data_IF_155020600404
#
_entry.id   IF_155020600404
#
_cell.length_a   1.000
_cell.length_b   1.000
_cell.length_c   1.000
_cell.angle_alpha   90.00
_cell.angle_beta   90.00
_cell.angle_gamma   90.00
#
_symmetry.space_group_name_H-M   'P 1'
#
loop_
_entity.id
_entity.type
_entity.pdbx_description
1 polymer ?
#
# COMPACT_ATOMS: atom_id res chain seq x y z
N UNK A 1 21.24 -24.86 -8.20
CA UNK A 1 21.21 -23.01 -7.72
C UNK A 1 21.44 -22.48 -8.63
N UNK A 2 20.74 -22.22 -10.02
CA UNK A 2 21.07 -21.58 -10.69
C UNK A 2 20.24 -20.28 -10.53
N UNK A 3 19.21 -20.67 -9.64
CA UNK A 3 17.57 -19.47 -9.57
C UNK A 3 18.25 -18.48 -8.55
N UNK A 4 18.77 -18.41 -7.32
CA UNK A 4 19.40 -18.02 -6.58
C UNK A 4 20.50 -17.04 -6.76
N UNK A 5 20.61 -15.85 -7.75
CA UNK A 5 21.89 -15.11 -8.19
C UNK A 5 21.98 -13.74 -6.95
N UNK A 6 23.07 -13.28 -7.10
CA UNK A 6 23.35 -12.30 -5.83
C UNK A 6 22.52 -11.17 -6.57
N UNK A 7 22.66 -10.66 -7.50
CA UNK A 7 21.84 -10.21 -8.69
C UNK A 7 20.82 -9.79 -8.73
N UNK A 8 19.75 -10.99 -8.67
CA UNK A 8 18.34 -10.84 -8.25
C UNK A 8 18.33 -10.12 -7.09
N UNK A 9 18.90 -10.86 -5.88
CA UNK A 9 18.84 -10.35 -4.10
C UNK A 9 19.21 -8.80 -4.33
N UNK A 10 20.05 -8.15 -4.83
CA UNK A 10 20.23 -6.74 -5.12
C UNK A 10 19.51 -5.57 -5.72
N UNK A 11 18.55 -6.67 -6.52
CA UNK A 11 17.73 -5.88 -7.37
C UNK A 11 16.38 -5.79 -6.06
N UNK A 12 15.99 -7.47 -5.76
CA UNK A 12 14.61 -7.57 -5.05
C UNK A 12 14.78 -6.58 -3.63
N UNK A 13 16.34 -6.65 -2.34
CA UNK A 13 16.27 -5.96 -1.24
C UNK A 13 15.67 -4.29 -1.41
N UNK A 14 16.52 -3.49 -2.70
CA UNK A 14 16.16 -2.26 -2.31
C UNK A 14 14.40 -2.25 -3.01
N UNK A 15 13.68 -2.76 -3.87
CA UNK A 15 12.65 -3.00 -4.15
C UNK A 15 11.71 -3.07 -2.62
N UNK A 16 12.41 -4.18 -2.08
CA UNK A 16 11.17 -4.71 -0.86
C UNK A 16 11.16 -3.19 -0.02
N UNK A 17 11.94 -2.55 0.08
CA UNK A 17 12.18 -1.07 1.19
C UNK A 17 11.55 -0.62 0.69
N UNK A 18 11.64 -0.04 -0.35
CA UNK A 18 10.63 1.43 -1.57
C UNK A 18 9.34 0.46 -1.84
N UNK A 19 9.06 -0.09 -1.97
CA UNK A 19 7.37 -0.82 -2.14
C UNK A 19 6.75 -0.91 -0.85
N UNK A 20 7.86 -1.45 0.63
CA UNK A 20 6.88 -1.75 1.54
C UNK A 20 6.98 -0.13 2.30
N UNK A 21 8.06 0.50 2.34
CA UNK A 21 7.69 1.90 2.67
C UNK A 21 6.48 2.64 2.07
N UNK A 22 6.33 2.66 0.76
CA UNK A 22 4.95 2.95 0.07
C UNK A 22 3.70 2.85 0.70
N UNK A 23 3.76 1.19 0.59
CA UNK A 23 2.39 0.35 1.00
C UNK A 23 2.40 0.76 2.33
N UNK A 24 3.44 1.22 3.39
CA UNK A 24 3.12 1.81 4.90
C UNK A 24 2.70 3.10 4.99
N UNK A 25 3.41 3.43 3.78
CA UNK A 25 2.45 4.90 3.88
C UNK A 25 0.85 5.42 3.53
N UNK A 26 0.96 4.34 1.88
CA UNK A 26 -0.49 4.61 1.96
C UNK A 26 -1.24 3.62 2.53
N UNK A 27 -1.00 2.85 3.49
CA UNK A 27 -1.52 1.95 4.73
C UNK A 27 -2.20 2.80 5.64
N UNK A 28 -1.29 3.68 6.22
CA UNK A 28 -1.50 4.13 7.08
C UNK A 28 -2.06 6.09 7.34
N UNK A 29 -2.12 6.25 5.86
CA UNK A 29 -2.76 7.67 5.01
C UNK A 29 -4.09 7.11 4.87
N UNK A 30 -4.05 6.36 3.67
CA UNK A 30 -5.27 6.56 2.84
C UNK A 30 -6.02 5.32 3.50
N UNK A 31 -5.50 4.40 4.11
CA UNK A 31 -5.97 2.96 4.91
C UNK A 31 -6.25 1.74 3.83
N UNK A 32 -5.51 2.33 2.70
CA UNK A 32 -5.68 1.13 1.71
C UNK A 32 -3.74 0.59 1.00
N UNK A 33 -4.16 -0.55 0.74
CA UNK A 33 -2.69 -0.71 -0.06
C UNK A 33 -2.98 -1.53 -1.49
N UNK A 34 -1.17 -1.58 -1.89
CA UNK A 34 -1.29 -1.80 -2.94
C UNK A 34 -0.67 -3.03 -3.40
N UNK A 35 -0.84 -4.08 -4.53
CA UNK A 35 -0.36 -5.01 -5.03
C UNK A 35 0.81 -4.60 -5.11
N UNK A 36 2.24 -4.87 -4.70
CA UNK A 36 3.67 -4.42 -4.92
C UNK A 36 4.06 -5.50 -5.93
N UNK A 37 3.75 -6.73 -6.04
CA UNK A 37 3.85 -8.01 -6.69
C UNK A 37 4.35 -7.31 -8.49
N UNK A 38 3.16 -6.48 -8.99
CA UNK A 38 3.26 -5.98 -10.40
C UNK A 38 4.47 -5.08 -10.79
N UNK A 39 4.14 -3.82 -10.01
CA UNK A 39 5.69 -3.15 -10.02
C UNK A 39 6.86 -3.26 -9.74
N UNK A 40 7.35 -4.16 -8.88
CA UNK A 40 8.67 -5.15 -8.36
C UNK A 40 8.91 -5.62 -9.59
N UNK A 41 7.67 -6.65 -10.29
CA UNK A 41 8.38 -7.93 -11.48
C UNK A 41 8.57 -6.90 -12.82
N UNK A 42 7.93 -5.67 -13.25
CA UNK A 42 8.74 -4.82 -14.08
C UNK A 42 9.71 -4.23 -14.15
N UNK A 43 10.23 -3.48 -12.59
CA UNK A 43 11.23 -3.20 -12.65
C UNK A 43 11.84 -3.87 -12.54
N UNK A 44 11.81 -4.88 -12.21
CA UNK A 44 13.00 -6.00 -11.84
C UNK A 44 13.35 -6.35 -13.34
N UNK A 45 12.39 -6.47 -14.51
CA UNK A 45 12.75 -7.34 -15.86
C UNK A 45 13.34 -6.01 -16.38
N UNK A 46 12.51 -4.73 -16.07
CA UNK A 46 13.52 -3.99 -16.58
C UNK A 46 15.34 -4.03 -16.43
N UNK A 47 15.41 -3.45 -15.27
CA UNK A 47 17.06 -3.62 -14.96
C UNK A 47 17.37 -5.27 -15.26
N UNK A 48 16.92 -6.53 -15.09
CA UNK A 48 17.78 -7.29 -15.67
C UNK A 48 17.53 -7.63 -16.93
N UNK A 49 17.41 -6.74 -17.48
CA UNK A 49 17.32 -7.08 -19.05
C UNK A 49 18.32 -6.24 -19.51
N UNK A 50 18.46 -4.98 -18.88
CA UNK A 50 20.09 -4.61 -18.91
C UNK A 50 21.27 -5.46 -19.13
N UNK A 51 21.64 -6.45 -17.96
CA UNK A 51 22.34 -7.63 -18.23
C UNK A 51 21.96 -8.85 -18.15
N UNK A 52 21.34 -8.94 -19.49
CA UNK A 52 20.47 -10.25 -19.78
C UNK A 52 20.57 -11.25 -18.76
N UNK A 53 19.48 -10.86 -17.74
CA UNK A 53 19.14 -11.57 -16.74
C UNK A 53 18.11 -12.98 -16.92
N UNK A 54 17.75 -13.45 -16.77
CA UNK A 54 17.07 -15.05 -16.42
C UNK A 54 15.59 -14.95 -15.97
N UNK A 55 14.73 -15.52 -16.71
CA UNK A 55 12.98 -15.07 -15.96
C UNK A 55 13.45 -15.61 -14.48
N UNK A 56 14.31 -16.91 -14.49
CA UNK A 56 14.12 -17.23 -12.16
C UNK A 56 15.24 -16.34 -11.91
N UNK A 57 15.85 -15.37 -11.87
CA UNK A 57 16.27 -14.33 -11.55
C UNK A 57 14.92 -13.31 -10.96
N UNK A 58 14.07 -12.98 -12.27
CA UNK A 58 13.12 -12.24 -12.25
C UNK A 58 12.23 -12.59 -10.77
N UNK A 59 11.85 -14.08 -11.03
CA UNK A 59 10.44 -14.46 -10.02
C UNK A 59 11.27 -14.54 -8.99
N UNK A 60 12.56 -14.58 -8.54
CA UNK A 60 13.24 -14.39 -7.40
C UNK A 60 13.14 -12.57 -6.64
N UNK A 61 13.94 -12.05 -7.54
CA UNK A 61 13.75 -10.03 -7.39
C UNK A 61 12.33 -10.00 -7.24
N UNK A 62 10.88 -10.05 -7.89
CA UNK A 62 9.89 -9.86 -7.66
C UNK A 62 9.25 -10.00 -6.40
N UNK A 63 9.73 -11.70 -6.49
CA UNK A 63 9.00 -12.21 -4.70
C UNK A 63 9.79 -11.36 -3.68
N UNK A 64 11.27 -11.39 -3.54
CA UNK A 64 11.74 -10.30 -3.27
C UNK A 64 10.92 -9.48 -2.64
N UNK A 65 10.77 -8.08 -3.79
CA UNK A 65 10.42 -7.05 -4.05
C UNK A 65 8.52 -7.02 -3.40
N UNK A 66 7.86 -7.81 -3.56
CA UNK A 66 6.75 -8.26 -3.17
C UNK A 66 6.21 -8.09 -1.73
N UNK A 67 7.20 -9.12 -0.81
CA UNK A 67 7.70 -9.65 0.51
C UNK A 67 7.12 -8.04 1.63
N UNK A 68 7.92 -7.12 0.60
CA UNK A 68 8.13 -5.60 1.55
C UNK A 68 6.29 -5.39 2.04
N UNK A 69 5.52 -5.70 0.98
CA UNK A 69 4.13 -5.89 1.00
C UNK A 69 3.35 -6.42 2.37
N UNK A 70 3.87 -7.43 2.22
CA UNK A 70 3.41 -8.47 3.26
C UNK A 70 3.74 -7.86 4.64
N UNK A 71 4.86 -7.92 5.21
CA UNK A 71 5.33 -6.96 6.27
C UNK A 71 4.87 -5.73 6.69
N UNK A 72 4.80 -5.12 5.70
CA UNK A 72 4.05 -3.40 5.86
C UNK A 72 2.90 -3.82 6.29
N UNK A 73 1.85 -4.27 5.43
CA UNK A 73 0.73 -5.22 5.83
C UNK A 73 0.76 -5.39 7.68
N UNK A 74 1.45 -6.39 7.97
CA UNK A 74 1.70 -6.20 9.18
C UNK A 74 2.09 -5.45 10.25
N UNK A 75 2.41 -4.36 9.83
CA UNK A 75 3.37 -3.59 10.55
C UNK A 75 2.02 -2.22 10.89
N UNK A 76 1.47 -1.76 9.80
CA UNK A 76 0.13 -0.97 9.45
C UNK A 76 -0.94 -0.99 10.26
N UNK A 77 -1.20 -1.91 10.97
CA UNK A 77 -2.24 -2.73 12.04
C UNK A 77 -1.62 -3.01 13.06
N UNK A 78 -0.88 -3.22 13.40
CA UNK A 78 -0.51 -3.69 14.76
C UNK A 78 0.11 -2.66 15.66
N UNK A 79 1.42 -1.79 14.63
CA UNK A 79 1.63 -0.80 15.44
C UNK A 79 1.15 0.47 16.15
N UNK A 80 0.21 1.34 14.72
CA UNK A 80 -1.15 1.70 15.70
C UNK A 80 -1.84 1.02 16.27
N UNK A 81 -2.56 0.08 16.44
CA UNK A 81 -2.92 -0.85 17.78
C UNK A 81 -2.51 -0.65 19.04
N UNK A 82 -1.42 -0.75 18.89
CA UNK A 82 -0.28 -0.76 19.99
C UNK A 82 -0.30 0.46 20.67
N UNK A 83 -0.10 1.63 19.74
CA UNK A 83 -0.03 2.72 20.52
C UNK A 83 -1.67 3.67 21.18
N UNK A 84 -2.74 3.41 19.70
CA UNK A 84 -3.93 3.47 20.71
C UNK A 84 -4.95 2.81 21.65
N UNK A 85 -3.82 1.47 22.00
CA UNK A 85 -3.95 0.95 23.50
C UNK A 85 -3.58 1.20 24.82
N UNK A 86 -2.35 2.41 24.27
CA UNK A 86 -1.31 3.16 25.42
C UNK A 86 -0.31 2.26 25.95
N UNK A 87 0.25 0.96 25.02
CA UNK A 87 0.57 -0.28 25.98
C UNK A 87 2.41 0.76 25.65
N UNK A 88 2.56 1.27 24.63
CA UNK A 88 3.90 2.07 24.48
C UNK A 88 3.82 3.76 24.93
N UNK A 89 4.33 3.67 26.08
CA UNK A 89 4.48 5.59 26.01
C UNK A 89 5.44 6.15 25.33
N UNK A 90 6.59 5.37 24.65
CA UNK A 90 6.84 6.45 23.22
C UNK A 90 7.55 5.74 22.20
N UNK A 91 7.89 5.82 21.28
CA UNK A 91 8.51 5.17 19.81
C UNK A 91 10.12 5.23 20.02
N UNK A 92 11.06 5.40 21.17
CA UNK A 92 12.00 5.55 21.52
C UNK A 92 12.91 4.06 21.28
N UNK A 93 14.02 4.92 21.03
CA UNK A 93 14.78 3.24 20.65
C UNK A 93 14.72 2.11 21.98
N UNK A 94 15.09 2.89 23.43
CA UNK A 94 14.87 2.38 24.60
C UNK A 94 13.19 1.20 24.69
N UNK A 95 12.22 1.96 24.40
CA UNK A 95 11.18 1.64 24.70
C UNK A 95 10.49 1.08 23.59
N UNK A 96 9.96 0.63 22.61
CA UNK A 96 9.08 0.42 21.74
C UNK A 96 9.47 0.24 20.07
N UNK A 97 11.29 1.13 19.79
CA UNK A 97 11.03 0.66 18.69
C UNK A 97 12.15 -0.98 18.82
N UNK A 98 13.04 -1.12 19.28
CA UNK A 98 13.38 -2.29 19.32
C UNK A 98 12.13 -3.57 19.41
N UNK A 99 11.15 -3.52 20.56
CA UNK A 99 10.14 -4.34 20.20
C UNK A 99 9.16 -4.37 19.35
N UNK A 100 9.11 -3.10 18.74
CA UNK A 100 8.11 -3.36 17.23
C UNK A 100 9.47 -4.35 16.02
N UNK A 101 10.06 -4.09 16.24
CA UNK A 101 11.25 -4.61 14.97
C UNK A 101 11.59 -6.15 15.56
N UNK A 102 11.55 -6.09 16.70
CA UNK A 102 11.65 -7.61 17.20
C UNK A 102 10.44 -8.54 16.75
N UNK A 103 9.19 -7.87 17.27
CA UNK A 103 7.55 -8.42 16.79
C UNK A 103 7.53 -8.21 15.31
N UNK A 104 8.01 -7.55 14.57
CA UNK A 104 7.85 -7.80 12.93
C UNK A 104 8.64 -8.85 12.80
N UNK A 105 10.11 -8.97 12.88
CA UNK A 105 10.67 -9.96 12.67
C UNK A 105 10.59 -11.82 12.93
N UNK A 106 9.93 -11.67 14.32
CA UNK A 106 9.34 -12.99 14.35
C UNK A 106 8.03 -13.01 13.86
N UNK A 107 7.34 -12.23 13.33
CA UNK A 107 5.96 -11.87 12.86
C UNK A 107 6.32 -12.90 11.18
N UNK A 108 7.42 -11.58 10.87
CA UNK A 108 7.48 -12.40 9.29
C UNK A 108 8.44 -14.02 9.22
N UNK A 109 8.99 -14.09 10.71
CA UNK A 109 9.91 -15.68 10.48
C UNK A 109 8.89 -16.38 10.17
N UNK A 110 7.76 -16.36 11.20
CA UNK A 110 6.55 -16.79 11.47
C UNK A 110 5.01 -17.55 10.39
N UNK A 111 4.89 -16.02 9.48
CA UNK A 111 4.15 -15.75 8.54
C UNK A 111 5.07 -16.87 7.29
N UNK A 112 6.58 -17.03 6.92
CA UNK A 112 7.13 -17.67 6.31
C UNK A 112 6.47 -19.10 6.18
N UNK A 113 6.90 -19.97 7.82
CA UNK A 113 6.58 -21.18 8.46
C UNK A 113 5.34 -21.46 8.21
N UNK A 114 4.22 -20.62 8.31
CA UNK A 114 3.01 -20.72 8.16
C UNK A 114 2.52 -21.04 6.74
N UNK A 115 2.81 -20.08 5.73
CA UNK A 115 3.05 -20.17 4.51
C UNK A 115 3.26 -21.60 3.67
N UNK A 116 4.46 -21.70 4.34
CA UNK A 116 5.50 -23.32 3.75
C UNK A 116 4.04 -24.42 4.28
N UNK A 117 3.30 -24.53 5.22
CA UNK A 117 2.65 -25.82 5.95
C UNK A 117 1.18 -25.35 4.79
N UNK A 118 0.77 -24.41 4.70
CA UNK A 118 -0.65 -24.42 3.97
C UNK A 118 -0.15 -24.06 2.68
N UNK A 119 0.63 -24.02 1.85
CA UNK A 119 1.38 -24.38 0.36
C UNK A 119 0.63 -25.64 0.14
N UNK A 120 1.15 -26.85 0.93
CA UNK A 120 0.70 -28.15 0.70
C UNK A 120 -0.24 -28.18 0.13
N UNK A 121 -1.63 -27.53 1.00
CA UNK A 121 -2.87 -28.27 0.61
C UNK A 121 -3.15 -26.71 -0.30
N UNK A 122 -3.14 -25.97 -0.24
CA UNK A 122 -3.27 -24.75 -1.25
C UNK A 122 -2.73 -24.40 -2.74
N UNK A 123 -1.80 -25.33 -2.69
CA UNK A 123 -1.02 -25.87 -4.52
C UNK A 123 -0.79 -26.71 -4.87
N UNK A 124 -0.62 -27.97 -4.22
CA UNK A 124 0.06 -29.52 -4.39
C UNK A 124 -1.35 -30.24 -4.71
N UNK A 125 -2.45 -29.95 -4.16
CA UNK A 125 -3.71 -30.48 -4.58
C UNK A 125 -4.74 -29.69 -5.81
N UNK A 126 -4.47 -30.72 -6.63
CA UNK A 126 -4.92 -30.48 -8.35
C UNK A 126 -6.22 -30.55 -8.16
N UNK A 127 -7.02 -30.80 -7.62
CA UNK A 127 -8.51 -30.57 -7.30
C UNK A 127 -9.14 -29.23 -7.49
N UNK A 128 -8.43 -28.43 -6.73
CA UNK A 128 -9.03 -26.77 -6.51
C UNK A 128 -8.46 -26.11 -7.91
N UNK A 129 -9.84 -25.34 -8.61
CA UNK A 129 -9.56 -24.84 -9.46
C UNK A 129 -9.05 -23.25 -9.01
N UNK A 130 -7.38 -22.81 -9.59
CA UNK A 130 -7.00 -21.77 -9.20
C UNK A 130 -7.21 -20.83 -10.56
N UNK A 131 -8.86 -20.03 -10.55
CA UNK A 131 -8.79 -19.04 -11.50
C UNK A 131 -8.06 -18.20 -11.48
N UNK A 132 -8.05 -17.40 -10.17
CA UNK A 132 -6.76 -16.56 -10.54
C UNK A 132 -5.46 -16.83 -10.01
N UNK A 133 -5.28 -17.43 -9.78
CA UNK A 133 -3.42 -17.93 -10.08
C UNK A 133 -3.35 -18.22 -11.58
N UNK A 134 -4.05 -18.59 -12.56
CA UNK A 134 -3.86 -18.65 -13.76
C UNK A 134 -4.26 -17.62 -14.10
N UNK A 135 -5.00 -16.88 -14.21
CA UNK A 135 -5.59 -15.63 -14.68
C UNK A 135 -3.97 -14.40 -14.62
N UNK A 136 -3.69 -14.31 -13.10
CA UNK A 136 -2.28 -13.85 -12.65
C UNK A 136 -1.12 -14.32 -13.12
N UNK A 137 -0.79 -15.63 -14.07
CA UNK A 137 -0.19 -16.12 -14.35
C UNK A 137 -0.08 -15.79 -16.14
N UNK A 138 -0.65 -15.94 -16.93
CA UNK A 138 -1.42 -15.35 -17.90
C UNK A 138 -0.97 -13.70 -18.17
N UNK A 139 -1.68 -13.10 -17.19
CA UNK A 139 -1.66 -11.53 -17.15
C UNK A 139 0.18 -11.35 -16.86
N UNK A 140 0.86 -12.07 -15.93
CA UNK A 140 2.27 -11.95 -15.87
C UNK A 140 2.83 -12.31 -17.45
N UNK A 141 2.69 -13.27 -18.30
CA UNK A 141 3.26 -14.01 -19.55
C UNK A 141 2.58 -12.90 -20.72
N UNK A 142 1.80 -12.53 -20.08
CA UNK A 142 1.24 -11.24 -21.36
C UNK A 142 2.01 -9.74 -20.84
N UNK A 143 2.31 -9.70 -19.34
CA UNK A 143 2.99 -8.53 -19.27
C UNK A 143 4.40 -8.86 -19.68
N UNK A 144 5.10 -10.07 -19.83
CA UNK A 144 6.52 -10.19 -19.99
C UNK A 144 6.77 -9.79 -21.54
N UNK A 145 5.44 -9.98 -22.79
CA UNK A 145 5.49 -9.85 -23.82
C UNK A 145 5.82 -8.31 -24.31
N UNK A 146 5.95 -7.59 -23.64
CA UNK A 146 6.06 -5.64 -24.06
C UNK A 146 7.11 -5.32 -22.91
N UNK A 147 8.42 -4.97 -23.65
CA UNK A 147 9.17 -3.61 -23.35
C UNK A 147 8.05 -2.82 -23.04
N UNK A 148 7.19 -2.70 -23.79
CA UNK A 148 5.73 -1.76 -23.18
C UNK A 148 5.56 -1.29 -22.31
N UNK A 149 5.08 -2.77 -21.47
CA UNK A 149 4.81 -2.84 -20.15
C UNK A 149 5.89 -1.71 -18.79
N UNK A 150 6.91 -1.93 -19.33
CA UNK A 150 8.36 -1.15 -18.49
C UNK A 150 7.94 0.25 -19.10
N UNK A 151 7.53 0.49 -20.47
CA UNK A 151 7.90 1.70 -21.04
C UNK A 151 6.03 2.39 -20.45
N UNK A 152 5.32 1.90 -20.44
CA UNK A 152 4.03 2.30 -19.69
C UNK A 152 4.10 2.62 -18.20
N UNK A 153 5.00 1.80 -17.16
CA UNK A 153 5.09 2.08 -16.21
C UNK A 153 5.65 3.28 -15.68
N UNK A 154 6.81 3.51 -16.23
CA UNK A 154 7.35 4.62 -16.00
C UNK A 154 7.09 5.72 -16.29
N UNK A 155 5.96 5.83 -18.20
CA UNK A 155 5.48 7.46 -18.17
C UNK A 155 4.77 7.61 -17.03
N UNK A 156 3.72 6.55 -16.48
CA UNK A 156 3.12 6.80 -15.83
C UNK A 156 3.48 7.19 -13.94
N UNK A 157 4.47 6.51 -13.97
CA UNK A 157 5.57 7.11 -12.39
C UNK A 157 6.01 8.49 -12.60
N UNK A 158 6.60 8.68 -14.15
CA UNK A 158 7.49 10.03 -14.33
C UNK A 158 6.38 10.95 -14.45
N UNK A 159 5.06 10.86 -14.87
CA UNK A 159 3.80 11.86 -14.96
C UNK A 159 3.10 12.09 -13.87
N UNK A 160 3.28 11.01 -12.82
CA UNK A 160 2.42 11.23 -11.29
C UNK A 160 3.40 11.80 -10.62
N UNK A 161 4.64 11.73 -10.91
CA UNK A 161 5.50 12.48 -9.89
C UNK A 161 5.60 13.69 -10.63
N UNK A 162 5.32 14.37 -11.46
CA UNK A 162 5.01 15.65 -11.97
C UNK A 162 4.23 16.33 -11.57
N UNK A 163 2.90 15.31 -11.59
CA UNK A 163 1.57 16.56 -11.09
C UNK A 163 1.25 16.25 -9.45
N UNK A 164 2.55 15.36 -9.26
CA UNK A 164 2.07 15.60 -7.38
C UNK A 164 3.25 16.75 -7.15
N UNK A 165 4.25 16.97 -7.77
CA UNK A 165 5.13 17.96 -7.61
C UNK A 165 4.79 19.51 -8.01
N UNK A 166 3.95 19.42 -9.21
CA UNK A 166 3.08 20.28 -9.35
C UNK A 166 2.23 20.60 -8.44
N UNK A 167 1.16 19.99 -7.88
CA UNK A 167 0.60 19.67 -6.66
C UNK A 167 1.23 20.41 -5.53
N UNK A 168 2.39 20.24 -5.14
CA UNK A 168 3.06 20.40 -4.01
C UNK A 168 3.50 21.75 -3.87
N UNK A 169 3.60 22.38 -5.30
CA UNK A 169 4.19 23.79 -5.76
C UNK A 169 2.66 24.33 -5.74
N UNK A 170 1.71 23.86 -5.45
CA UNK A 170 0.22 25.62 -5.58
C UNK A 170 -0.10 25.62 -6.51
N UNK A 171 0.08 24.69 -7.96
CA UNK A 171 0.25 25.44 -9.36
C UNK A 171 -1.25 24.93 -9.65
N UNK A 172 -1.95 24.03 -8.71
CA UNK A 172 -3.39 24.12 -8.97
C UNK A 172 -3.75 23.15 -7.64
N UNK A 173 -5.02 23.82 -7.38
CA UNK A 173 -6.03 23.46 -5.77
C UNK A 173 -5.78 21.95 -6.13
N UNK A 174 -5.26 21.31 -5.23
CA UNK A 174 -5.17 19.44 -4.86
C UNK A 174 -6.15 19.61 -4.65
N UNK A 175 -7.25 19.91 -3.96
CA UNK A 175 -8.46 19.58 -3.30
C UNK A 175 -9.88 20.52 -3.82
N UNK A 176 -10.69 19.85 -4.50
CA UNK A 176 -11.64 20.64 -4.45
C UNK A 176 -12.74 20.57 -3.37
N UNK A 177 -12.49 21.03 -2.55
CA UNK A 177 -14.36 21.11 -1.07
C UNK A 177 -14.98 22.16 -1.64
N UNK A 178 -15.98 21.39 -2.33
CA UNK A 178 -17.50 22.49 -2.31
C UNK A 178 -17.93 22.07 -0.89
N UNK A 179 -18.06 23.00 -0.39
CA UNK A 179 -19.30 23.92 0.95
C UNK A 179 -20.10 23.83 0.32
N UNK A 180 -21.62 22.81 0.20
CA UNK A 180 -22.96 23.27 -0.12
C UNK A 180 -23.56 22.92 1.64
N UNK A 181 -24.00 24.17 1.77
CA UNK A 181 -24.83 24.54 2.75
C UNK A 181 -26.12 23.88 2.15
N UNK A 182 -26.62 22.93 3.47
CA UNK A 182 -27.85 21.97 3.89
C UNK A 182 -29.01 23.72 3.64
N UNK A 183 -30.01 23.79 3.43
CA UNK A 183 -30.70 24.36 3.49
C UNK A 183 -31.34 24.43 5.16
N UNK A 184 -31.11 25.93 5.83
CA UNK A 184 -31.68 25.41 6.96
C UNK A 184 -33.03 25.55 7.13
N UNK A 185 -33.70 23.89 7.57
CA UNK A 185 -34.89 23.54 8.26
C UNK A 185 -34.83 24.31 9.19
N UNK A 186 -35.67 25.42 9.76
CA UNK A 186 -36.08 26.02 10.87
C UNK A 186 -34.81 26.98 11.40
N UNK A 187 -34.34 28.17 11.02
CA UNK A 187 -33.79 29.10 12.42
C UNK A 187 -33.46 28.95 13.45
N UNK A 188 -34.17 27.62 14.40
CA UNK A 188 -33.51 27.53 15.94
C UNK A 188 -34.09 26.21 15.93
N UNK A 189 -33.79 25.39 16.60
CA UNK A 189 -34.28 23.94 17.66
C UNK A 189 -33.87 24.65 19.15
N UNK A 190 -35.18 24.53 19.74
CA UNK A 190 -35.00 24.75 21.26
C UNK A 190 -34.61 23.49 22.17
N UNK A 191 -33.59 23.36 22.76
CA UNK A 191 -33.90 22.27 23.32
C UNK A 191 -34.23 22.97 24.68
N UNK A 192 -36.29 22.13 24.59
CA UNK A 192 -36.62 22.14 25.96
C UNK A 192 -38.15 23.21 25.76
N UNK A 193 -39.33 22.85 26.56
CA UNK A 193 -40.36 23.09 26.86
C UNK A 193 -40.38 24.77 27.56
N UNK A 194 -39.02 25.47 28.03
CA UNK A 194 -39.22 26.20 29.12
C UNK A 194 -38.77 27.52 28.27
N UNK A 195 -39.41 28.68 28.44
CA UNK A 195 -38.95 30.36 27.97
C UNK A 195 -37.92 30.45 28.16
N UNK A 196 -36.62 30.10 28.44
CA UNK A 196 -35.55 29.99 28.35
C UNK A 196 -34.54 28.94 28.08
N UNK A 197 -34.86 28.20 26.99
CA UNK A 197 -34.59 27.01 26.87
C UNK A 197 -32.95 27.85 25.87
N UNK A 198 -32.19 27.23 25.55
CA UNK A 198 -30.95 27.57 24.57
C UNK A 198 -31.53 27.47 22.96
N UNK A 199 -31.82 28.13 22.35
CA UNK A 199 -32.15 27.87 20.66
C UNK A 199 -30.48 27.79 20.09
N UNK A 200 -30.49 26.25 19.59
CA UNK A 200 -29.19 26.36 18.75
C UNK A 200 -29.28 26.10 17.48
N UNK A 201 -28.94 26.66 16.68
CA UNK A 201 -28.87 27.67 15.25
C UNK A 201 -28.89 26.14 14.34
N UNK A 202 -29.86 25.79 13.66
CA UNK A 202 -30.08 24.42 13.06
C UNK A 202 -29.79 24.80 11.63
N UNK A 203 -28.65 24.19 11.41
CA UNK A 203 -27.72 24.73 9.92
C UNK A 203 -26.40 23.56 9.77
N UNK A 204 -26.43 22.44 9.17
CA UNK A 204 -25.40 21.53 8.59
C UNK A 204 -24.66 22.15 7.57
N UNK A 205 -23.58 22.38 7.32
CA UNK A 205 -22.88 22.37 6.30
C UNK A 205 -21.79 21.02 5.76
N UNK A 206 -22.63 20.62 4.48
CA UNK A 206 -21.62 19.42 3.92
C UNK A 206 -20.72 19.64 3.36
N UNK A 207 -19.47 18.99 3.34
CA UNK A 207 -18.30 18.68 2.53
C UNK A 207 -18.76 18.08 1.36
N UNK A 208 -18.88 18.46 -0.02
CA UNK A 208 -18.88 17.81 -1.06
C UNK A 208 -17.35 17.84 -1.84
N UNK A 209 -16.26 16.39 -1.57
CA UNK A 209 -15.09 16.54 -1.40
C UNK A 209 -15.40 15.62 -3.10
N UNK A 210 -14.36 16.50 -3.88
CA UNK A 210 -14.17 16.21 -5.49
C UNK A 210 -13.14 14.97 -5.36
N UNK A 211 -12.86 14.44 -6.14
CA UNK A 211 -11.46 12.94 -5.98
C UNK A 211 -10.08 13.78 -5.69
N UNK A 212 -9.74 13.54 -5.04
CA UNK A 212 -8.47 14.51 -4.36
C UNK A 212 -7.17 13.73 -5.43
N UNK A 213 -6.55 14.83 -6.13
CA UNK A 213 -5.14 14.18 -6.62
C UNK A 213 -4.37 13.78 -5.78
N UNK A 214 -4.54 13.90 -4.05
CA UNK A 214 -3.43 13.26 -3.35
C UNK A 214 -3.17 11.62 -3.61
N UNK A 215 -2.28 10.59 -3.63
CA UNK A 215 -1.61 9.70 -3.33
C UNK A 215 -2.48 8.90 -2.24
N UNK A 216 -2.93 9.85 -1.10
CA UNK A 216 -3.63 9.25 -0.23
C UNK A 216 -4.21 10.28 0.32
#
# INVERSE_FOLDING_TARGET
MSEFTWRALLIGLPLTLILGAANAYLGLRAGVTIAATYPAAVISMAILRLFRGSILEENIARTAGSIGESVAAGAIFTLPAFVIAGVWPSFKPGDAYWKSTALMLVGSVLGVLFVSLVRRVMVEDRTLPFPESVAAGEIHKAGQRGSQAAKYLFYNMGFGAIVYFLGALKLFAVDFDRFVSLGSLGSSLKLGAGANAPAIQTGGVTKFAAPSVSPA
#
